data_IF_805803388618
#
_entry.id   IF_805803388618
#
_cell.length_a   1.000
_cell.length_b   1.000
_cell.length_c   1.000
_cell.angle_alpha   90.00
_cell.angle_beta   90.00
_cell.angle_gamma   90.00
#
_symmetry.space_group_name_H-M   'P 1'
#
loop_
_entity.id
_entity.type
_entity.pdbx_description
1 polymer ?
#
# COMPACT_ATOMS: atom_id res chain seq x y z
N UNK A 1 3.10 -19.09 74.44
CA UNK A 1 2.59 -18.92 73.41
C UNK A 1 1.82 -17.39 72.99
N UNK A 2 2.25 -16.70 71.74
CA UNK A 2 1.75 -16.03 71.34
C UNK A 2 0.72 -14.66 71.90
N UNK A 3 0.94 -13.54 71.54
CA UNK A 3 1.81 -12.77 70.22
C UNK A 3 1.56 -10.89 70.34
N UNK A 4 2.39 -10.44 70.21
CA UNK A 4 2.95 -8.43 69.43
C UNK A 4 1.54 -7.94 69.41
N UNK A 5 1.38 -6.49 69.42
CA UNK A 5 2.00 -5.71 69.30
C UNK A 5 1.51 -4.67 69.35
N UNK A 6 2.71 -3.61 69.81
CA UNK A 6 2.40 -2.31 70.75
C UNK A 6 2.43 -1.39 69.28
N UNK A 7 1.42 -0.13 69.61
CA UNK A 7 1.08 0.66 69.09
C UNK A 7 1.55 1.91 68.89
N UNK A 8 1.56 2.62 68.01
CA UNK A 8 1.90 4.32 68.32
C UNK A 8 3.50 4.77 67.97
N UNK A 9 3.52 5.12 66.74
CA UNK A 9 4.43 6.49 66.25
C UNK A 9 5.66 6.85 66.48
N UNK A 10 6.54 7.84 65.31
CA UNK A 10 7.32 8.53 65.75
C UNK A 10 9.03 8.37 64.83
N UNK A 11 9.51 8.11 63.68
CA UNK A 11 10.78 9.41 64.02
C UNK A 11 10.41 9.56 61.82
N UNK A 12 10.36 10.83 62.16
CA UNK A 12 11.05 11.29 60.85
C UNK A 12 12.78 11.80 60.65
N UNK A 13 13.19 10.99 59.90
CA UNK A 13 14.34 11.99 59.11
C UNK A 13 15.60 11.17 58.45
N UNK A 14 15.19 11.44 57.17
CA UNK A 14 16.85 12.04 56.29
C UNK A 14 17.50 10.78 55.76
N UNK A 15 18.15 10.13 55.02
CA UNK A 15 19.67 9.54 54.72
C UNK A 15 19.01 8.86 53.64
N UNK A 16 19.07 9.69 52.44
CA UNK A 16 20.31 9.64 51.25
C UNK A 16 20.25 8.67 50.33
N UNK A 17 20.57 8.19 49.50
CA UNK A 17 21.57 7.49 47.84
C UNK A 17 20.40 6.37 47.93
N UNK A 18 19.92 6.63 46.60
CA UNK A 18 20.00 6.21 45.08
C UNK A 18 19.98 4.51 45.11
N UNK A 19 19.00 4.21 44.94
CA UNK A 19 18.92 2.86 43.84
C UNK A 19 17.52 3.43 42.57
N UNK A 20 18.35 3.49 41.32
CA UNK A 20 17.75 3.04 40.21
C UNK A 20 16.59 2.83 40.14
N UNK A 21 15.60 3.70 40.28
CA UNK A 21 14.05 3.61 39.01
C UNK A 21 14.48 3.48 37.76
N UNK A 22 14.85 2.28 36.99
CA UNK A 22 14.67 2.41 35.87
C UNK A 22 13.44 2.18 35.20
N UNK A 23 13.12 3.20 34.79
CA UNK A 23 12.14 3.44 34.14
C UNK A 23 11.76 2.91 32.60
N UNK A 24 11.29 1.59 33.13
CA UNK A 24 10.97 0.51 32.05
C UNK A 24 9.67 1.25 31.25
N UNK A 25 9.45 2.68 30.86
CA UNK A 25 8.64 2.68 29.30
C UNK A 25 8.71 1.59 28.86
N UNK A 26 7.33 1.26 28.80
CA UNK A 26 7.19 -0.25 27.94
C UNK A 26 6.95 1.14 26.37
N UNK A 27 7.70 0.78 25.54
CA UNK A 27 7.29 1.38 24.44
C UNK A 27 6.15 1.49 23.94
N UNK A 28 5.59 2.31 23.71
CA UNK A 28 4.45 3.09 23.23
C UNK A 28 5.00 2.53 21.52
N UNK A 29 4.89 1.99 21.05
CA UNK A 29 5.30 1.85 19.09
C UNK A 29 4.25 2.30 18.49
N UNK A 30 4.92 3.70 18.21
CA UNK A 30 3.54 4.71 17.32
C UNK A 30 3.23 3.93 15.85
N UNK A 31 1.82 3.62 15.83
CA UNK A 31 1.17 3.33 14.68
C UNK A 31 1.69 3.83 13.48
N UNK A 32 2.62 5.22 13.36
CA UNK A 32 3.49 5.60 12.44
C UNK A 32 4.51 4.50 11.43
N UNK A 33 5.37 4.40 12.99
CA UNK A 33 6.33 3.59 12.66
C UNK A 33 6.23 2.19 11.93
N UNK A 34 5.46 1.48 12.35
CA UNK A 34 4.83 0.38 11.85
C UNK A 34 4.84 0.55 10.49
N UNK A 35 3.72 1.12 10.07
CA UNK A 35 2.92 1.52 8.75
C UNK A 35 4.45 1.98 7.66
N UNK A 36 4.87 2.90 8.32
CA UNK A 36 6.71 3.22 7.57
C UNK A 36 7.43 1.82 6.99
N UNK A 37 7.57 0.81 8.01
CA UNK A 37 8.10 -0.43 7.85
C UNK A 37 7.47 -1.29 6.96
N UNK A 38 5.93 -1.16 7.06
CA UNK A 38 5.43 -2.10 5.91
C UNK A 38 5.42 -1.39 4.39
N UNK A 39 5.44 -0.23 4.62
CA UNK A 39 5.64 0.55 3.27
C UNK A 39 6.62 0.45 2.68
N UNK A 40 7.84 0.21 3.58
CA UNK A 40 9.10 0.16 3.11
C UNK A 40 8.98 -1.54 2.36
N UNK A 41 8.98 -2.13 3.23
CA UNK A 41 8.52 -4.29 2.68
C UNK A 41 8.06 -3.44 0.96
N UNK A 42 7.03 -3.44 1.18
CA UNK A 42 6.00 -3.24 -0.17
C UNK A 42 6.57 -2.40 -1.34
N UNK A 43 7.30 -2.11 -1.30
CA UNK A 43 8.51 -1.07 -2.24
C UNK A 43 9.73 -2.00 -2.30
N UNK A 44 9.99 -2.69 -1.40
CA UNK A 44 11.07 -3.71 -1.60
C UNK A 44 10.74 -5.08 -2.82
N UNK A 45 9.57 -5.04 -2.31
CA UNK A 45 8.82 -6.29 -2.90
C UNK A 45 8.29 -5.71 -4.22
N UNK A 46 7.86 -4.92 -4.45
CA UNK A 46 7.78 -4.06 -5.71
C UNK A 46 8.76 -3.88 -6.61
N UNK A 47 10.29 -3.89 -6.07
CA UNK A 47 11.53 -3.41 -6.84
C UNK A 47 12.12 -4.91 -7.23
N UNK A 48 11.59 -6.17 -6.57
CA UNK A 48 12.58 -7.49 -6.72
C UNK A 48 11.72 -7.93 -7.75
N UNK A 49 9.78 -7.77 -7.74
CA UNK A 49 8.97 -7.85 -8.92
C UNK A 49 9.66 -7.36 -10.20
N UNK A 50 9.86 -6.18 -9.90
CA UNK A 50 10.76 -5.62 -11.25
C UNK A 50 11.75 -6.41 -12.07
N UNK A 51 13.18 -6.66 -11.10
CA UNK A 51 13.74 -7.52 -11.52
C UNK A 51 13.35 -8.70 -11.63
N UNK A 52 12.50 -9.33 -11.21
CA UNK A 52 11.84 -10.84 -11.93
C UNK A 52 11.05 -11.17 -13.28
N UNK A 53 10.44 -9.97 -13.57
CA UNK A 53 9.72 -8.95 -14.70
C UNK A 53 11.34 -8.98 -16.14
N UNK A 54 11.94 -8.53 -15.53
CA UNK A 54 13.22 -8.23 -16.84
C UNK A 54 13.87 -9.82 -17.09
N UNK A 55 13.77 -10.48 -16.10
CA UNK A 55 14.20 -12.24 -16.52
C UNK A 55 13.08 -13.02 -17.40
N UNK A 56 12.11 -12.72 -17.02
CA UNK A 56 10.96 -13.30 -17.51
C UNK A 56 11.25 -13.31 -19.24
N UNK A 57 10.67 -14.15 -19.88
CA UNK A 57 10.51 -14.29 -21.03
C UNK A 57 9.34 -14.88 -21.80
N UNK A 58 8.50 -15.68 -20.26
CA UNK A 58 7.35 -15.83 -20.72
C UNK A 58 5.94 -15.08 -20.77
N UNK A 59 5.04 -14.48 -22.14
CA UNK A 59 4.32 -13.65 -21.78
C UNK A 59 3.08 -13.63 -20.87
N UNK A 60 2.66 -14.76 -20.29
CA UNK A 60 1.61 -15.13 -19.44
C UNK A 60 2.19 -14.60 -17.72
N UNK A 61 3.42 -14.95 -17.56
CA UNK A 61 4.36 -14.94 -16.09
C UNK A 61 4.32 -13.31 -15.95
N UNK A 62 4.78 -12.68 -17.49
CA UNK A 62 5.00 -11.57 -17.09
C UNK A 62 3.53 -10.62 -17.14
N UNK A 63 2.57 -11.04 -17.19
CA UNK A 63 1.01 -10.54 -17.48
C UNK A 63 0.71 -10.88 -15.91
N UNK A 64 0.76 -11.81 -14.95
CA UNK A 64 0.97 -12.01 -13.65
C UNK A 64 1.58 -11.50 -12.98
N UNK A 65 2.71 -11.23 -13.30
CA UNK A 65 4.00 -10.31 -12.23
C UNK A 65 3.67 -8.64 -12.04
N UNK A 66 3.04 -8.35 -13.84
CA UNK A 66 2.89 -6.67 -13.95
C UNK A 66 1.72 -6.67 -13.09
N UNK A 67 0.51 -7.42 -12.90
CA UNK A 67 -0.56 -7.57 -12.07
C UNK A 67 -0.46 -7.33 -10.51
N UNK A 68 0.89 -8.08 -9.89
CA UNK A 68 1.21 -7.61 -8.68
C UNK A 68 1.64 -6.39 -8.39
N UNK A 69 2.97 -6.45 -9.49
CA UNK A 69 3.23 -5.67 -9.41
C UNK A 69 2.59 -3.84 -9.61
N UNK A 70 1.67 -4.00 -10.19
CA UNK A 70 0.25 -2.73 -10.16
C UNK A 70 -0.67 -2.59 -8.70
N UNK A 71 -0.76 -4.23 -8.24
CA UNK A 71 -1.50 -3.75 -6.71
C UNK A 71 -0.70 -3.38 -5.59
N UNK A 72 0.71 -4.04 -5.86
CA UNK A 72 1.25 -3.42 -4.31
C UNK A 72 1.73 -1.80 -5.04
N UNK A 73 1.74 -1.31 -6.23
CA UNK A 73 1.88 0.14 -6.39
C UNK A 73 0.95 0.65 -5.56
N UNK A 74 -0.61 0.41 -5.94
CA UNK A 74 -1.76 0.96 -5.57
C UNK A 74 -1.67 0.64 -4.38
N UNK A 75 -1.64 -0.08 -3.32
CA UNK A 75 -1.23 0.00 -1.86
C UNK A 75 0.10 1.17 -1.14
N UNK A 76 0.89 1.10 -1.71
CA UNK A 76 2.02 2.40 -1.90
C UNK A 76 1.25 3.74 -2.21
N UNK A 77 0.04 3.88 -2.76
CA UNK A 77 -0.40 5.22 -3.15
C UNK A 77 0.56 5.39 -4.38
N UNK A 78 1.14 5.00 -5.10
CA UNK A 78 1.23 5.75 -6.51
C UNK A 78 0.91 5.20 -7.49
N UNK A 79 -0.15 5.86 -7.65
CA UNK A 79 -1.43 5.14 -8.35
C UNK A 79 -1.07 5.65 -9.86
N UNK A 80 0.19 6.45 -10.62
CA UNK A 80 0.63 6.86 -11.50
C UNK A 80 1.88 5.30 -11.83
N UNK A 81 2.83 4.90 -10.96
CA UNK A 81 3.05 3.58 -11.34
C UNK A 81 2.59 2.41 -11.37
N UNK A 82 1.35 2.19 -10.54
CA UNK A 82 0.07 1.30 -10.60
C UNK A 82 -0.83 1.04 -12.30
N UNK A 83 -0.79 2.59 -12.73
CA UNK A 83 -1.11 2.95 -13.87
C UNK A 83 -0.40 2.08 -15.24
N UNK A 84 0.52 2.55 -14.75
CA UNK A 84 1.69 2.32 -16.15
C UNK A 84 1.96 0.61 -15.79
N UNK A 85 2.66 0.32 -14.89
CA UNK A 85 2.41 -1.90 -14.41
C UNK A 85 1.10 -2.44 -14.94
N UNK A 86 -0.12 -1.60 -14.89
CA UNK A 86 -1.65 -2.52 -15.63
C UNK A 86 -1.51 -2.29 -16.87
N UNK A 87 -1.29 -1.35 -17.77
CA UNK A 87 -1.15 -0.48 -18.88
C UNK A 87 -0.51 -1.74 -19.30
N UNK A 88 0.99 -2.26 -18.99
CA UNK A 88 1.98 -2.87 -19.26
C UNK A 88 1.24 -4.25 -19.44
N UNK A 89 0.96 -4.56 -18.92
CA UNK A 89 -0.20 -6.15 -18.64
C UNK A 89 -1.12 -6.11 -19.63
N UNK A 90 -2.10 -4.89 -19.64
CA UNK A 90 -2.68 -4.78 -20.91
C UNK A 90 -2.48 -5.20 -22.32
N UNK A 91 -1.13 -4.35 -22.75
CA UNK A 91 -0.63 -3.83 -23.72
C UNK A 91 0.03 -5.64 -24.13
N UNK A 92 0.41 -6.71 -23.48
CA UNK A 92 1.08 -8.07 -24.06
C UNK A 92 -0.23 -8.75 -23.85
N UNK A 93 -1.42 -8.79 -23.23
CA UNK A 93 -2.76 -9.00 -23.92
C UNK A 93 -3.70 -8.83 -23.36
N UNK A 94 -4.92 -8.03 -24.13
CA UNK A 94 -6.28 -7.89 -23.62
C UNK A 94 -6.80 -8.77 -22.67
N UNK A 95 -7.33 -8.63 -21.57
CA UNK A 95 -7.94 -8.92 -21.00
C UNK A 95 -8.85 -8.50 -20.15
N UNK A 96 -10.03 -9.87 -19.67
CA UNK A 96 -10.63 -9.13 -17.70
C UNK A 96 -9.59 -9.58 -16.90
N UNK A 97 -9.94 -8.70 -15.36
CA UNK A 97 -9.06 -9.53 -14.64
C UNK A 97 -8.69 -8.46 -13.24
N UNK A 98 -7.35 -8.60 -12.58
CA UNK A 98 -6.68 -7.56 -11.83
C UNK A 98 -6.29 -6.01 -12.40
N UNK A 99 -5.66 -6.28 -13.82
CA UNK A 99 -5.45 -5.18 -14.39
C UNK A 99 -6.65 -4.38 -14.92
N UNK A 100 -7.59 -4.86 -15.68
CA UNK A 100 -8.61 -3.92 -16.24
C UNK A 100 -9.19 -3.64 -14.24
N UNK A 101 -9.83 -3.90 -13.93
CA UNK A 101 -10.47 -3.51 -12.93
C UNK A 101 -9.54 -2.67 -12.03
N UNK A 102 -8.02 -2.24 -11.78
CA UNK A 102 -7.45 -1.78 -11.26
C UNK A 102 -6.97 -0.15 -11.99
N UNK A 103 -7.02 -0.65 -13.68
CA UNK A 103 -7.10 0.50 -14.18
C UNK A 103 -8.13 1.17 -14.36
N UNK A 104 -9.53 0.41 -13.99
CA UNK A 104 -11.00 1.03 -14.39
C UNK A 104 -10.89 1.97 -13.02
N UNK A 105 -10.41 1.56 -11.65
CA UNK A 105 -10.84 1.98 -11.08
C UNK A 105 -9.41 3.48 -10.45
N UNK A 106 -8.47 3.32 -10.57
CA UNK A 106 -7.23 3.85 -11.33
C UNK A 106 -7.82 5.64 -12.00
N UNK A 107 -8.61 5.20 -13.31
CA UNK A 107 -8.63 6.20 -13.86
C UNK A 107 -9.93 6.85 -13.58
N UNK A 108 -10.97 6.22 -12.60
CA UNK A 108 -11.73 7.14 -12.42
C UNK A 108 -11.58 8.21 -11.18
N UNK A 109 -10.13 7.73 -10.41
CA UNK A 109 -9.31 8.63 -9.51
C UNK A 109 -9.06 9.33 -9.84
N UNK A 110 -8.15 9.29 -10.94
CA UNK A 110 -7.23 10.31 -11.56
C UNK A 110 -8.51 11.46 -12.19
N UNK A 111 -9.27 10.93 -12.63
CA UNK A 111 -10.79 11.68 -13.37
C UNK A 111 -11.14 13.24 -12.17
N UNK A 112 -11.57 12.14 -11.30
CA UNK A 112 -11.67 12.60 -9.73
C UNK A 112 -10.69 13.96 -9.52
N UNK A 113 -9.63 13.55 -9.48
CA UNK A 113 -8.59 14.30 -8.86
C UNK A 113 -8.34 15.74 -10.43
N UNK A 114 -8.28 15.29 -11.26
CA UNK A 114 -8.37 15.97 -12.50
C UNK A 114 -9.45 17.29 -12.37
N UNK A 115 -10.90 16.67 -12.20
CA UNK A 115 -12.04 17.54 -12.01
C UNK A 115 -11.78 18.69 -11.02
N UNK A 116 -11.43 17.92 -10.02
CA UNK A 116 -11.39 18.91 -8.44
C UNK A 116 -10.04 19.87 -8.82
N UNK A 117 -8.89 19.57 -9.22
CA UNK A 117 -8.28 20.11 -9.93
C UNK A 117 -8.47 21.75 -11.52
N UNK A 118 -9.54 21.48 -11.56
CA UNK A 118 -10.14 21.97 -13.02
C UNK A 118 -9.40 22.06 -14.27
N UNK A 119 -8.82 20.99 -14.43
CA UNK A 119 -7.93 20.38 -15.23
C UNK A 119 -8.62 20.16 -16.46
N UNK A 120 -9.05 20.68 -17.09
CA UNK A 120 -10.17 20.28 -18.37
C UNK A 120 -9.03 19.08 -19.23
N UNK A 121 -7.53 19.36 -19.49
CA UNK A 121 -6.60 18.74 -20.37
C UNK A 121 -6.89 17.46 -20.05
N UNK A 122 -6.72 16.71 -18.08
CA UNK A 122 -6.70 15.67 -17.63
C UNK A 122 -7.89 15.01 -17.64
N UNK A 123 -8.69 15.92 -17.49
CA UNK A 123 -10.71 15.44 -17.46
C UNK A 123 -10.50 14.48 -19.06
N UNK A 124 -10.43 15.02 -20.06
CA UNK A 124 -10.48 14.83 -21.48
C UNK A 124 -9.47 13.76 -21.40
N UNK A 125 -8.20 13.81 -21.13
CA UNK A 125 -7.25 12.79 -20.92
C UNK A 125 -7.69 11.09 -20.73
N UNK A 126 -8.16 11.61 -19.33
CA UNK A 126 -8.85 9.95 -18.34
C UNK A 126 -10.29 9.94 -18.67
N UNK A 127 -11.02 10.83 -19.13
CA UNK A 127 -12.16 10.11 -19.80
C UNK A 127 -11.95 9.14 -21.38
N UNK A 128 -10.70 9.88 -22.32
CA UNK A 128 -10.83 8.57 -23.36
C UNK A 128 -10.06 7.69 -22.86
N UNK A 129 -9.03 7.31 -22.00
CA UNK A 129 -8.84 6.10 -21.62
C UNK A 129 -9.97 5.25 -20.80
N UNK A 130 -11.01 5.77 -19.95
CA UNK A 130 -12.11 4.88 -19.94
C UNK A 130 -12.75 4.51 -20.64
N UNK A 131 -13.13 5.33 -21.60
CA UNK A 131 -13.90 4.68 -23.02
C UNK A 131 -13.02 3.72 -23.73
N UNK A 132 -12.08 4.09 -23.79
CA UNK A 132 -10.82 2.66 -24.10
C UNK A 132 -11.10 1.27 -23.71
N UNK A 133 -10.91 1.25 -22.38
CA UNK A 133 -10.85 0.32 -21.59
C UNK A 133 -12.53 -0.31 -21.65
N UNK A 134 -13.56 0.59 -21.63
CA UNK A 134 -14.90 -0.43 -21.64
C UNK A 134 -15.47 -0.46 -22.89
N UNK A 135 -14.33 -0.03 -24.07
CA UNK A 135 -14.49 -0.33 -25.75
C UNK A 135 -13.78 -1.50 -25.34
N UNK A 136 -12.97 -2.33 -25.01
CA UNK A 136 -12.30 -3.27 -25.04
C UNK A 136 -12.97 -4.22 -24.42
N UNK A 137 -13.94 -4.07 -23.26
CA UNK A 137 -15.09 -4.99 -23.07
C UNK A 137 -15.49 -5.49 -24.17
N UNK A 138 -16.21 -4.42 -25.01
CA UNK A 138 -16.93 -5.31 -26.52
C UNK A 138 -15.79 -5.91 -27.57
N UNK A 139 -15.14 -5.08 -27.32
CA UNK A 139 -14.24 -5.83 -28.40
C UNK A 139 -13.85 -7.47 -27.56
N UNK A 140 -13.00 -7.48 -26.83
CA UNK A 140 -12.85 -8.90 -26.31
C UNK A 140 -14.33 -9.48 -26.09
N UNK A 141 -15.48 -9.10 -25.76
CA UNK A 141 -16.62 -10.27 -25.88
C UNK A 141 -17.35 -10.26 -27.44
N UNK A 142 -16.69 -9.54 -28.40
CA UNK A 142 -17.01 -9.86 -29.65
C UNK A 142 -16.29 -11.05 -30.02
N UNK A 143 -14.51 -10.96 -30.10
CA UNK A 143 -13.78 -12.18 -29.86
C UNK A 143 -13.65 -13.26 -29.76
N UNK A 144 -15.18 -13.61 -28.72
CA UNK A 144 -15.03 -15.06 -28.20
C UNK A 144 -16.34 -15.41 -28.93
N UNK A 145 -16.87 -15.05 -30.16
CA UNK A 145 -17.91 -15.53 -31.16
C UNK A 145 -17.13 -15.64 -32.39
#
# INVERSE_FOLDING_TARGET
MRLFRRNRKQAEHRSTASADAVETGEAVETPAAQTASDQKALRERAAALTVQLEEQADPEARIKLLNELGGLQQELGDATAAIDSYEASMAIREQFGPAYNGLLTLYNDQLRQAARARDDAAIQQWTVKLDELTALSKRVMRSQF
#
